data_IF_807916341757
#
_entry.id   IF_807916341757
#
_cell.length_a   1.000
_cell.length_b   1.000
_cell.length_c   1.000
_cell.angle_alpha   90.00
_cell.angle_beta   90.00
_cell.angle_gamma   90.00
#
_symmetry.space_group_name_H-M   'P 1'
#
loop_
_entity.id
_entity.type
_entity.pdbx_description
1 polymer ?
#
# COMPACT_ATOMS: atom_id res chain seq x y z
N UNK A 1 5.09 -33.70 -18.22
CA UNK A 1 4.75 -33.18 -17.34
C UNK A 1 6.52 -32.81 -16.67
N UNK A 2 6.64 -31.41 -16.91
CA UNK A 2 7.90 -31.36 -17.11
C UNK A 2 8.69 -31.09 -15.41
N UNK A 3 9.78 -31.70 -15.18
CA UNK A 3 10.41 -31.77 -13.65
C UNK A 3 10.29 -30.16 -13.43
N UNK A 4 10.80 -28.98 -13.80
CA UNK A 4 10.45 -27.45 -13.76
C UNK A 4 8.68 -27.16 -13.05
N UNK A 5 7.57 -27.69 -13.72
CA UNK A 5 6.97 -27.24 -12.88
C UNK A 5 6.45 -27.67 -11.42
N UNK A 6 6.86 -28.87 -10.85
CA UNK A 6 7.04 -29.73 -9.85
C UNK A 6 7.75 -28.84 -8.65
N UNK A 7 8.75 -28.30 -9.25
CA UNK A 7 9.88 -27.54 -8.61
C UNK A 7 9.21 -26.18 -7.82
N UNK A 8 8.02 -25.43 -8.47
CA UNK A 8 7.63 -24.58 -8.65
C UNK A 8 6.80 -24.49 -7.75
N UNK A 9 5.82 -25.39 -7.79
CA UNK A 9 4.40 -25.72 -6.88
C UNK A 9 4.88 -25.67 -5.04
N UNK A 10 6.18 -26.49 -4.77
CA UNK A 10 7.29 -26.30 -3.74
C UNK A 10 7.79 -25.28 -2.92
N UNK A 11 8.01 -23.83 -4.10
CA UNK A 11 8.55 -22.82 -3.82
C UNK A 11 7.63 -21.90 -3.37
N UNK A 12 6.86 -21.89 -1.75
CA UNK A 12 6.35 -21.14 -1.44
C UNK A 12 6.82 -19.30 -1.77
N UNK A 13 6.23 -18.17 -0.95
CA UNK A 13 6.23 -17.06 -1.65
C UNK A 13 7.81 -17.19 -0.97
N UNK A 14 8.63 -16.13 -1.24
CA UNK A 14 9.71 -15.85 -1.03
C UNK A 14 9.70 -14.94 0.50
N UNK A 15 10.50 -14.86 1.19
CA UNK A 15 10.26 -14.57 2.24
C UNK A 15 10.58 -12.52 2.78
N UNK A 16 11.06 -12.57 1.50
CA UNK A 16 11.37 -10.61 1.20
C UNK A 16 9.90 -10.44 0.84
N UNK A 17 9.34 -10.96 -0.15
CA UNK A 17 8.08 -10.94 -0.92
C UNK A 17 7.05 -10.84 0.30
N UNK A 18 6.82 -11.93 1.42
CA UNK A 18 6.11 -11.83 2.97
C UNK A 18 6.22 -10.63 3.64
N UNK A 19 7.95 -10.29 3.75
CA UNK A 19 8.18 -9.05 4.69
C UNK A 19 7.53 -7.51 3.94
N UNK A 20 7.73 -7.81 2.86
CA UNK A 20 7.37 -6.48 2.01
C UNK A 20 5.70 -6.52 2.37
N UNK A 21 4.58 -7.31 2.35
CA UNK A 21 3.27 -7.65 2.05
C UNK A 21 2.95 -7.28 3.49
N UNK A 22 3.50 -8.07 4.49
CA UNK A 22 3.29 -7.42 6.01
C UNK A 22 3.37 -6.63 6.36
N UNK A 23 4.42 -5.49 5.65
CA UNK A 23 4.51 -4.24 6.10
C UNK A 23 3.44 -3.18 5.27
N UNK A 24 2.84 -3.62 4.45
CA UNK A 24 2.33 -3.18 3.58
C UNK A 24 0.49 -2.87 4.22
N UNK A 25 0.79 -4.15 4.95
CA UNK A 25 -0.61 -4.28 5.84
C UNK A 25 -0.93 -3.37 7.51
N UNK A 26 0.52 -3.46 7.61
CA UNK A 26 0.23 -2.57 8.49
C UNK A 26 0.50 -0.77 8.55
N UNK A 27 0.91 -0.51 7.17
CA UNK A 27 0.85 0.62 6.31
C UNK A 27 -1.05 0.71 6.26
N UNK A 28 -1.87 -0.11 5.40
CA UNK A 28 -3.32 -0.17 5.72
C UNK A 28 -4.16 -0.12 6.97
N UNK A 29 -3.52 -0.41 8.03
CA UNK A 29 -3.89 -0.60 9.42
C UNK A 29 -3.50 0.26 9.93
N UNK A 30 -2.51 1.41 9.64
CA UNK A 30 -2.24 2.77 10.52
C UNK A 30 -3.48 3.63 9.61
N UNK A 31 -3.74 3.34 7.98
CA UNK A 31 -4.54 4.62 7.33
C UNK A 31 -5.88 3.92 7.62
N UNK A 32 -6.27 2.98 8.15
CA UNK A 32 -7.57 2.70 8.64
C UNK A 32 -7.88 3.12 9.86
N UNK A 33 -7.05 3.59 11.05
CA UNK A 33 -6.74 4.08 12.31
C UNK A 33 -7.43 5.72 11.95
N UNK A 34 -6.55 6.18 10.69
CA UNK A 34 -6.52 7.69 10.15
C UNK A 34 -7.99 7.99 9.39
N UNK A 35 -8.21 6.99 8.89
CA UNK A 35 -9.67 7.29 8.22
C UNK A 35 -10.92 7.35 9.34
N UNK A 36 -10.63 6.33 10.36
CA UNK A 36 -11.92 6.35 11.46
C UNK A 36 -11.71 7.69 12.00
N UNK A 37 -10.21 8.37 12.50
CA UNK A 37 -10.07 9.39 13.02
C UNK A 37 -10.97 10.89 12.42
N UNK A 38 -10.35 10.40 11.21
CA UNK A 38 -11.02 11.73 10.21
C UNK A 38 -12.61 11.63 10.18
N UNK A 39 -13.92 10.38 10.43
CA UNK A 39 -14.89 9.87 10.35
C UNK A 39 -15.23 10.69 11.82
N UNK A 40 -14.72 10.52 12.48
CA UNK A 40 -15.16 10.68 13.92
C UNK A 40 -15.09 12.36 14.37
N UNK A 41 -13.71 12.98 13.63
CA UNK A 41 -13.85 14.25 13.43
C UNK A 41 -14.79 15.02 12.94
N UNK A 42 -15.27 14.15 11.57
CA UNK A 42 -16.51 14.97 11.02
C UNK A 42 -17.78 14.38 11.72
N UNK A 43 -17.66 14.03 12.76
CA UNK A 43 -19.15 13.45 13.47
C UNK A 43 -19.31 14.57 14.90
N UNK A 44 -18.21 14.72 15.21
CA UNK A 44 -17.85 15.74 16.32
C UNK A 44 -18.06 16.93 16.01
N UNK A 45 -17.98 17.56 14.37
CA UNK A 45 -17.96 18.65 14.00
C UNK A 45 -16.44 19.64 14.13
N UNK A 46 -15.41 18.94 14.62
CA UNK A 46 -14.35 19.46 15.20
C UNK A 46 -13.56 19.58 13.38
N UNK A 47 -14.19 21.46 13.03
CA UNK A 47 -13.20 21.42 12.03
C UNK A 47 -11.71 21.76 12.04
N UNK A 48 -11.10 21.12 11.35
CA UNK A 48 -9.86 21.67 11.41
C UNK A 48 -9.33 22.69 10.74
N UNK A 49 -8.61 23.77 11.77
CA UNK A 49 -8.77 24.94 11.20
C UNK A 49 -7.86 25.31 10.06
N UNK A 50 -7.07 24.62 9.71
CA UNK A 50 -6.06 24.53 8.93
C UNK A 50 -6.85 24.52 7.33
N UNK A 51 -7.82 24.67 7.18
CA UNK A 51 -8.78 24.65 5.94
C UNK A 51 -9.94 25.54 6.02
N UNK A 52 -8.90 26.75 6.25
CA UNK A 52 -10.06 28.13 6.22
C UNK A 52 -10.38 28.29 4.44
N UNK A 53 -11.80 27.38 4.62
CA UNK A 53 -12.33 27.65 3.17
C UNK A 53 -13.83 27.92 4.22
N UNK A 54 -14.78 29.08 3.97
CA UNK A 54 -16.10 29.62 4.51
C UNK A 54 -17.01 28.74 3.33
N UNK A 55 -16.56 27.56 2.99
CA UNK A 55 -17.32 27.74 2.14
C UNK A 55 -18.31 26.11 2.71
N UNK A 56 -19.22 25.56 2.30
CA UNK A 56 -20.40 24.47 2.80
C UNK A 56 -19.42 23.30 2.32
N UNK A 57 -18.74 23.40 1.19
CA UNK A 57 -17.84 22.29 0.74
C UNK A 57 -16.90 21.93 1.63
N UNK A 58 -16.61 22.49 2.63
CA UNK A 58 -15.35 21.79 3.79
C UNK A 58 -15.82 20.85 4.64
N UNK A 59 -17.30 21.41 4.65
CA UNK A 59 -17.75 20.00 5.39
C UNK A 59 -17.97 18.73 5.05
N UNK A 60 -17.68 18.60 3.57
CA UNK A 60 -17.59 16.98 2.71
C UNK A 60 -16.37 16.89 3.20
N UNK A 61 -15.36 17.80 2.60
CA UNK A 61 -13.67 17.00 2.21
C UNK A 61 -13.17 16.19 3.26
N UNK A 62 -13.05 16.25 4.27
CA UNK A 62 -13.14 15.03 5.42
C UNK A 62 -13.57 13.77 4.96
N UNK A 63 -14.86 13.56 4.57
CA UNK A 63 -15.77 12.40 4.44
C UNK A 63 -15.50 11.81 3.20
N UNK A 64 -15.27 12.93 1.71
CA UNK A 64 -14.86 12.50 0.70
C UNK A 64 -12.95 11.52 1.18
N UNK A 65 -12.36 12.61 1.69
CA UNK A 65 -11.10 12.34 1.86
C UNK A 65 -11.14 10.55 2.17
N UNK A 66 -11.77 10.49 3.36
CA UNK A 66 -12.28 9.32 4.13
C UNK A 66 -12.76 7.94 3.03
N UNK A 67 -13.48 8.23 2.57
CA UNK A 67 -14.39 6.99 1.35
C UNK A 67 -12.89 7.17 0.26
N UNK A 68 -12.17 7.90 -0.12
CA UNK A 68 -11.22 7.88 -1.01
C UNK A 68 -9.95 7.17 -0.53
N UNK A 69 -9.48 7.24 0.49
CA UNK A 69 -8.16 6.39 1.50
C UNK A 69 -9.34 5.07 1.42
N UNK A 70 -10.22 5.00 2.07
CA UNK A 70 -10.59 3.24 2.07
C UNK A 70 -10.97 2.63 1.19
N UNK A 71 -11.05 3.15 -0.43
CA UNK A 71 -11.03 2.50 -1.41
C UNK A 71 -9.58 2.07 -2.09
N UNK A 72 -8.88 3.06 -1.74
CA UNK A 72 -7.22 2.81 -2.42
C UNK A 72 -6.34 1.82 -1.81
N UNK A 73 -6.74 2.26 -0.17
CA UNK A 73 -6.32 0.87 1.05
C UNK A 73 -6.82 -0.32 1.09
N UNK A 74 -8.26 -0.18 1.06
CA UNK A 74 -8.71 -1.20 0.75
C UNK A 74 -8.50 -2.09 -0.16
N UNK A 75 -7.90 -1.50 -1.50
CA UNK A 75 -7.56 -2.00 -2.50
C UNK A 75 -5.56 -2.96 -2.52
N UNK A 76 -5.09 -1.80 -2.31
CA UNK A 76 -4.12 -1.96 -1.28
C UNK A 76 -3.59 -3.47 -0.47
N UNK A 77 -4.68 -3.52 0.36
CA UNK A 77 -4.62 -4.80 1.80
C UNK A 77 -5.25 -5.66 0.78
N UNK A 78 -5.74 -5.69 -0.32
CA UNK A 78 -6.44 -7.09 -0.78
C UNK A 78 -5.13 -7.09 -1.97
N UNK A 79 -4.64 -6.65 -2.44
CA UNK A 79 -3.48 -6.87 -3.42
C UNK A 79 -2.12 -7.76 -2.54
N UNK A 80 -2.02 -7.04 -0.80
CA UNK A 80 -0.49 -7.48 -0.53
C UNK A 80 -1.20 -8.84 0.47
N UNK A 81 -2.89 -8.90 0.66
CA UNK A 81 -3.17 -10.39 1.10
C UNK A 81 -2.96 -11.61 0.37
N UNK A 82 -3.54 -11.14 -1.14
CA UNK A 82 -3.31 -11.94 -2.17
C UNK A 82 -1.89 -12.28 -2.75
N UNK A 83 -1.19 -11.27 -2.24
CA UNK A 83 0.32 -11.80 -2.08
C UNK A 83 1.09 -12.83 -1.16
N UNK A 84 0.62 -12.61 0.07
CA UNK A 84 0.57 -13.78 0.98
C UNK A 84 -0.18 -15.50 0.94
N UNK A 85 -1.21 -15.00 0.05
CA UNK A 85 -1.68 -16.48 -0.15
C UNK A 85 -1.00 -17.06 -1.76
N UNK A 86 0.25 -16.30 -2.44
CA UNK A 86 0.63 -17.14 -3.45
C UNK A 86 0.25 -16.35 -4.41
N UNK A 87 -0.44 -15.49 -4.60
CA UNK A 87 -0.88 -14.75 -5.91
C UNK A 87 -0.66 -13.46 -6.23
N UNK A 88 0.75 -13.42 -6.98
CA UNK A 88 1.18 -11.79 -6.64
C UNK A 88 0.65 -11.53 -7.81
N UNK A 89 -0.92 -10.84 -7.51
CA UNK A 89 -1.80 -9.90 -8.55
C UNK A 89 -1.73 -8.53 -8.01
N UNK A 90 -1.11 -7.75 -9.14
CA UNK A 90 -1.34 -6.45 -8.85
C UNK A 90 0.11 -6.11 -8.76
N UNK A 91 1.15 -6.24 -8.38
CA UNK A 91 2.51 -5.56 -7.43
C UNK A 91 2.89 -4.74 -7.80
N UNK A 92 2.58 -4.25 -9.10
CA UNK A 92 2.85 -2.96 -9.95
C UNK A 92 1.72 -1.66 -9.13
N UNK A 93 0.65 -2.36 -8.52
CA UNK A 93 -0.13 -1.07 -8.25
C UNK A 93 0.62 -0.74 -6.47
N UNK A 94 1.03 -1.91 -6.00
CA UNK A 94 2.02 -1.94 -4.66
C UNK A 94 2.65 -0.96 -4.95
N UNK A 95 3.91 -0.58 -5.97
CA UNK A 95 4.69 -0.41 -6.53
C UNK A 95 4.68 1.54 -6.81
N UNK A 96 3.61 1.08 -7.62
CA UNK A 96 3.10 2.67 -7.95
C UNK A 96 2.18 3.44 -6.72
N UNK A 97 1.41 2.79 -5.33
CA UNK A 97 1.06 3.64 -3.95
C UNK A 97 2.54 4.34 -3.45
N UNK A 98 3.14 3.19 -3.22
CA UNK A 98 4.44 2.93 -2.20
C UNK A 98 5.63 4.53 -3.06
N UNK A 99 5.31 4.42 -4.34
CA UNK A 99 6.08 5.69 -4.87
C UNK A 99 5.19 6.78 -5.12
N UNK A 100 4.01 7.22 -5.04
CA UNK A 100 2.85 8.24 -4.62
C UNK A 100 3.38 8.54 -3.12
N UNK A 101 3.35 7.73 -2.18
CA UNK A 101 3.81 7.91 -0.87
C UNK A 101 5.16 8.64 -0.56
N UNK A 102 6.33 8.03 -1.08
CA UNK A 102 7.58 8.54 -1.50
C UNK A 102 7.36 10.45 -1.61
N UNK A 103 6.56 10.47 -2.74
CA UNK A 103 6.49 11.97 -3.20
C UNK A 103 5.83 12.84 -2.02
N UNK A 104 4.53 12.01 -1.07
CA UNK A 104 3.85 12.80 -0.36
C UNK A 104 4.84 13.21 1.06
N UNK A 105 5.56 11.93 1.35
CA UNK A 105 6.65 11.87 2.23
C UNK A 105 7.34 13.18 2.02
N UNK A 106 8.33 13.37 0.77
CA UNK A 106 8.84 14.01 0.49
C UNK A 106 8.29 15.90 0.76
N UNK A 107 7.13 16.18 0.39
CA UNK A 107 6.35 17.43 0.45
C UNK A 107 6.23 17.76 2.16
N UNK A 108 6.04 16.40 2.98
CA UNK A 108 5.60 16.60 4.26
C UNK A 108 7.05 16.71 4.70
N UNK A 109 8.53 16.80 4.11
CA UNK A 109 9.56 16.98 4.63
C UNK A 109 9.71 18.39 4.66
N UNK A 110 9.77 18.89 3.52
CA UNK A 110 9.43 20.14 2.96
C UNK A 110 8.56 21.23 4.15
N UNK A 111 7.34 20.35 3.84
CA UNK A 111 6.45 21.24 4.89
C UNK A 111 7.07 20.92 6.71
N UNK A 112 7.95 20.93 6.81
CA UNK A 112 8.73 20.96 8.49
C UNK A 112 8.15 19.30 9.25
N UNK A 113 7.02 19.08 8.41
CA UNK A 113 6.53 17.61 9.04
C UNK A 113 7.34 16.29 8.87
N UNK A 114 8.33 16.37 9.93
CA UNK A 114 9.99 15.57 9.51
C UNK A 114 9.91 14.40 10.03
N UNK A 115 9.08 13.87 11.25
CA UNK A 115 8.52 12.93 11.72
C UNK A 115 7.64 11.99 11.31
N UNK A 116 6.50 12.74 10.78
CA UNK A 116 5.52 12.35 9.74
C UNK A 116 6.07 12.22 8.28
N UNK A 117 6.85 12.68 7.86
CA UNK A 117 7.43 12.43 6.74
C UNK A 117 8.16 11.07 6.99
N UNK A 118 9.48 10.77 8.12
CA UNK A 118 10.13 9.83 8.05
C UNK A 118 9.05 8.40 8.27
N UNK A 119 7.78 8.33 9.45
CA UNK A 119 7.26 7.67 9.05
C UNK A 119 6.66 7.06 8.04
N UNK A 120 6.28 8.08 6.73
CA UNK A 120 5.61 7.56 6.19
C UNK A 120 6.73 6.93 4.53
N UNK A 121 8.20 7.34 4.90
CA UNK A 121 9.01 6.73 3.84
C UNK A 121 9.77 5.61 4.02
N UNK A 122 9.81 5.76 5.75
CA UNK A 122 10.98 4.72 5.49
C UNK A 122 9.93 3.39 5.11
N UNK A 123 8.96 3.03 5.73
CA UNK A 123 8.42 1.42 5.08
C UNK A 123 7.73 2.04 3.42
N UNK A 124 8.18 2.65 2.80
CA UNK A 124 7.46 2.59 1.59
C UNK A 124 8.72 2.48 1.05
N UNK A 125 10.02 3.16 1.57
CA UNK A 125 11.39 2.46 0.69
C UNK A 125 11.49 0.63 1.55
N UNK A 126 11.19 0.66 2.20
CA UNK A 126 11.15 -1.12 2.39
C UNK A 126 10.59 -2.05 1.64
N UNK A 127 9.06 -1.49 1.56
CA UNK A 127 8.56 -2.48 0.68
C UNK A 127 9.03 -2.01 -1.06
N UNK A 128 9.29 -0.81 -1.25
CA UNK A 128 10.43 -1.07 -2.53
C UNK A 128 11.57 -2.18 -2.78
N UNK A 129 12.59 -1.99 -1.75
CA UNK A 129 13.09 -2.73 -1.95
C UNK A 129 12.88 -4.21 -1.83
N UNK A 130 12.01 -4.56 -0.93
CA UNK A 130 11.53 -6.11 -0.85
C UNK A 130 10.72 -6.49 -2.51
N UNK A 131 10.00 -5.86 -3.41
CA UNK A 131 9.65 -6.09 -4.27
C UNK A 131 10.91 -6.07 -5.19
N UNK A 132 11.68 -5.09 -5.38
CA UNK A 132 12.81 -4.85 -6.72
C UNK A 132 13.83 -6.22 -6.21
N UNK A 133 13.50 -6.67 -4.80
CA UNK A 133 14.52 -7.89 -4.55
C UNK A 133 14.74 -9.06 -5.66
N UNK A 134 16.17 -9.43 -6.17
CA UNK A 134 16.22 -10.35 -7.35
C UNK A 134 15.15 -11.33 -6.98
N UNK A 135 15.55 -12.31 -5.61
CA UNK A 135 14.43 -13.26 -5.23
C UNK A 135 12.27 -12.95 -5.83
N UNK A 136 12.85 -12.05 -5.46
CA UNK A 136 11.09 -11.56 -5.25
C UNK A 136 10.23 -11.52 -7.03
N UNK A 137 11.49 -10.26 -7.90
CA UNK A 137 11.29 -10.39 -9.01
C UNK A 137 11.19 -11.72 -9.93
N UNK A 138 12.36 -12.70 -9.62
CA UNK A 138 12.56 -14.00 -10.29
C UNK A 138 11.13 -14.52 -9.68
N UNK A 139 10.54 -14.93 -8.58
CA UNK A 139 9.37 -15.49 -8.17
C UNK A 139 7.98 -15.20 -9.35
N UNK A 140 7.86 -13.30 -9.20
CA UNK A 140 6.92 -12.86 -9.81
C UNK A 140 6.37 -13.43 -11.52
N UNK A 141 7.96 -12.91 -11.72
CA UNK A 141 8.13 -13.77 -13.60
C UNK A 141 7.96 -15.12 -13.80
N UNK A 142 8.14 -16.10 -12.68
CA UNK A 142 7.92 -17.48 -13.06
C UNK A 142 6.60 -17.51 -12.68
N UNK A 143 5.69 -16.76 -11.84
CA UNK A 143 4.07 -16.95 -12.03
C UNK A 143 3.72 -16.27 -12.91
N UNK A 144 4.18 -14.95 -13.29
CA UNK A 144 3.15 -14.15 -14.53
C UNK A 144 3.72 -15.72 -16.02
N UNK A 145 4.79 -16.16 -16.28
CA UNK A 145 4.79 -17.03 -17.33
C UNK A 145 4.25 -18.41 -17.11
N UNK A 146 3.85 -19.05 -16.13
CA UNK A 146 2.80 -19.83 -15.31
C UNK A 146 1.76 -19.46 -15.85
N UNK A 147 0.87 -18.51 -15.84
CA UNK A 147 -0.09 -17.97 -15.84
C UNK A 147 -0.56 -17.49 -17.29
N UNK A 148 1.09 -17.52 -17.99
CA UNK A 148 0.42 -17.38 -19.69
C UNK A 148 0.42 -18.66 -20.48
N UNK A 149 0.92 -19.80 -19.48
CA UNK A 149 1.12 -20.73 -20.27
C UNK A 149 0.01 -21.58 -20.22
N UNK A 150 -1.06 -20.96 -19.20
CA UNK A 150 -2.39 -21.90 -18.99
C UNK A 150 -3.50 -21.35 -19.63
N UNK A 151 -3.28 -20.23 -20.67
CA UNK A 151 -4.38 -19.47 -21.57
C UNK A 151 -4.05 -20.10 -22.95
#
# INVERSE_FOLDING_TARGET
MNSKENSLDHTGVPGMLRFGAVVVLLQCLAMLGYIIMLIYAQIEGISDSSIESSAEASHYVALGTAVFLAIVFGFVAFVAISTLQGRPRGSGAIVLIEAILLGVAFYMFLGGAHLLSAATALPAVLVLITVFHPASAAYQEAMYELKKARR
#
